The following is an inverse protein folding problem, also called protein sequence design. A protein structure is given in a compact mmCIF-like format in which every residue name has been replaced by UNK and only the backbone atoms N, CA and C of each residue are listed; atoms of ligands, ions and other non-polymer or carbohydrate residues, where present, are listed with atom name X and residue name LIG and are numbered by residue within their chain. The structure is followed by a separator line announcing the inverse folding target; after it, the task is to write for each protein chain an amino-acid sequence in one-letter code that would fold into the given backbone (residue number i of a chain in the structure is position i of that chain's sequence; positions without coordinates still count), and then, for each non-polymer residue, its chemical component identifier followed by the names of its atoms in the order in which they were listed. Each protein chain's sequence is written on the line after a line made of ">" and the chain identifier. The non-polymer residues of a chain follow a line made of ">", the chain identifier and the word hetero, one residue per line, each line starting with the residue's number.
data_IF_785604523897
#
_entry.id   IF_785604523897
#
_cell.length_a   1.000
_cell.length_b   1.000
_cell.length_c   1.000
_cell.angle_alpha   90.00
_cell.angle_beta   90.00
_cell.angle_gamma   90.00
#
_symmetry.space_group_name_H-M   'P 1'
#
loop_
_entity.id
_entity.type
_entity.pdbx_description
1 polymer ?
#
# COMPACT_ATOMS: atom_id res chain seq x y z
N UNK A 1 -2.57 -10.12 -23.06
CA UNK A 1 -2.14 -9.80 -21.39
C UNK A 1 -1.77 -8.86 -21.51
N UNK A 2 -0.82 -8.57 -21.86
CA UNK A 2 -0.15 -6.89 -21.56
C UNK A 2 -1.30 -5.70 -21.86
N UNK A 3 -2.26 -5.37 -22.82
CA UNK A 3 -2.65 -4.72 -23.13
C UNK A 3 -4.04 -4.78 -22.36
N UNK A 4 -5.05 -5.40 -22.38
CA UNK A 4 -5.81 -5.44 -21.07
C UNK A 4 -5.55 -4.86 -19.81
N UNK A 5 -4.33 -4.74 -19.19
CA UNK A 5 -3.81 -4.20 -17.90
C UNK A 5 -3.15 -2.39 -17.89
N UNK A 6 -2.89 -2.38 -19.28
CA UNK A 6 -2.78 -0.93 -19.94
C UNK A 6 -4.05 0.07 -19.87
N UNK A 7 -5.24 -0.61 -20.43
CA UNK A 7 -6.14 -0.48 -20.35
C UNK A 7 -6.87 -0.09 -18.95
N UNK A 8 -6.72 -0.92 -18.62
CA UNK A 8 -7.68 -1.40 -17.09
C UNK A 8 -6.71 0.32 -16.38
N UNK A 9 -5.75 0.49 -16.10
CA UNK A 9 -5.11 1.75 -16.28
C UNK A 9 -5.35 3.09 -16.84
N UNK A 10 -5.81 2.84 -17.58
CA UNK A 10 -6.05 4.52 -18.54
C UNK A 10 -7.69 4.34 -17.48
N UNK A 11 -8.59 3.70 -17.54
CA UNK A 11 -9.80 4.22 -17.07
C UNK A 11 -9.98 3.96 -15.74
N UNK A 12 -8.89 4.00 -14.95
CA UNK A 12 -8.86 3.82 -13.31
C UNK A 12 -8.89 5.35 -13.21
N UNK A 13 -7.81 6.01 -13.84
CA UNK A 13 -6.81 7.20 -13.40
C UNK A 13 -7.46 8.39 -14.04
N UNK A 14 -8.89 8.90 -13.79
CA UNK A 14 -9.29 9.87 -13.59
C UNK A 14 -9.20 10.77 -12.33
N UNK A 15 -7.76 11.20 -11.82
CA UNK A 15 -7.46 11.66 -10.60
C UNK A 15 -6.34 11.31 -10.56
N UNK A 16 -5.72 11.64 -9.33
CA UNK A 16 -4.85 11.08 -8.24
C UNK A 16 -5.24 9.68 -7.73
N UNK A 17 -4.06 8.73 -8.25
CA UNK A 17 -3.80 7.65 -7.94
C UNK A 17 -2.40 7.36 -6.97
N UNK A 18 -2.32 5.58 -7.11
CA UNK A 18 -1.15 5.50 -6.34
C UNK A 18 -0.50 4.11 -7.13
N UNK A 19 1.20 4.38 -6.79
CA UNK A 19 1.98 3.20 -7.76
C UNK A 19 2.62 2.98 -6.60
N UNK A 20 2.72 1.46 -6.15
CA UNK A 20 3.53 0.24 -5.27
C UNK A 20 4.51 -0.16 -5.99
N UNK A 21 5.66 0.30 -6.13
CA UNK A 21 6.85 -0.26 -6.65
C UNK A 21 7.87 -0.86 -5.28
N UNK A 22 7.66 -2.43 -4.74
CA UNK A 22 8.52 -3.24 -3.92
C UNK A 22 9.74 -3.63 -4.74
N UNK A 23 11.01 -3.49 -4.00
CA UNK A 23 12.34 -3.59 -4.12
C UNK A 23 12.85 -4.91 -3.93
N UNK A 24 12.59 -5.18 -2.26
CA UNK A 24 12.89 -6.38 -2.09
C UNK A 24 12.88 -6.33 -0.54
N UNK A 25 13.25 -7.37 0.13
CA UNK A 25 13.73 -7.08 1.69
C UNK A 25 14.91 -6.88 2.03
N UNK A 26 15.19 -5.57 3.25
CA UNK A 26 16.21 -5.56 3.45
C UNK A 26 16.36 -6.64 4.75
N UNK A 27 17.84 -6.10 5.06
CA UNK A 27 19.05 -6.94 6.23
C UNK A 27 18.14 -7.64 7.34
N UNK A 28 17.49 -7.36 7.79
CA UNK A 28 16.20 -7.61 8.88
C UNK A 28 15.21 -8.19 8.16
N UNK A 29 14.84 -8.84 6.80
CA UNK A 29 13.46 -9.06 6.06
C UNK A 29 12.30 -8.22 5.90
N UNK A 30 12.71 -7.28 6.18
CA UNK A 30 11.25 -6.13 6.04
C UNK A 30 11.19 -5.63 4.34
N UNK A 31 9.80 -5.59 3.90
CA UNK A 31 9.98 -5.57 2.17
C UNK A 31 9.94 -4.16 2.19
N UNK A 32 10.91 -3.61 1.19
CA UNK A 32 10.91 -2.29 1.04
C UNK A 32 10.61 -1.88 -0.07
N UNK A 33 10.17 -0.83 -0.49
CA UNK A 33 9.69 -0.52 -1.77
C UNK A 33 9.87 1.35 -1.73
N UNK A 34 8.70 1.57 -2.93
CA UNK A 34 8.27 3.36 -3.18
C UNK A 34 6.88 3.23 -3.58
N UNK A 35 5.88 3.84 -2.89
CA UNK A 35 4.39 4.30 -2.92
C UNK A 35 4.73 5.63 -3.35
N UNK A 36 4.29 5.95 -4.65
CA UNK A 36 4.00 7.22 -5.55
C UNK A 36 2.61 8.05 -5.64
N UNK A 37 2.65 9.17 -5.77
CA UNK A 37 1.10 9.92 -6.16
C UNK A 37 1.08 10.16 -7.17
N UNK A 38 0.66 9.79 -8.03
CA UNK A 38 0.46 9.89 -9.42
C UNK A 38 -1.04 10.82 -10.07
N UNK A 39 -0.57 11.86 -11.25
CA UNK A 39 -1.49 12.84 -11.61
C UNK A 39 -1.36 12.33 -13.13
N UNK A 40 -2.36 11.75 -14.20
CA UNK A 40 -1.71 11.03 -15.27
C UNK A 40 -0.84 10.51 -15.13
N UNK A 41 0.16 10.93 -16.47
CA UNK A 41 1.78 10.60 -16.11
C UNK A 41 3.11 11.11 -15.14
N UNK A 42 2.15 12.17 -14.53
CA UNK A 42 3.32 12.99 -13.79
C UNK A 42 3.73 12.45 -12.35
N UNK A 43 4.80 12.14 -11.92
CA UNK A 43 4.65 11.50 -10.36
C UNK A 43 4.72 13.36 -9.50
N UNK A 44 3.61 13.08 -8.42
CA UNK A 44 3.79 14.43 -8.16
C UNK A 44 4.79 13.92 -6.59
N UNK A 45 4.60 12.81 -5.70
CA UNK A 45 5.10 12.81 -4.69
C UNK A 45 5.39 11.25 -4.73
N UNK A 46 6.91 11.18 -4.03
CA UNK A 46 7.05 9.60 -3.42
C UNK A 46 7.61 9.58 -2.13
N UNK A 47 6.98 8.42 -1.81
CA UNK A 47 7.04 8.04 -0.38
C UNK A 47 7.75 6.82 0.10
N UNK A 48 8.70 6.40 0.66
CA UNK A 48 9.33 4.94 1.14
C UNK A 48 8.40 4.49 1.75
N UNK A 49 8.66 3.12 1.15
CA UNK A 49 7.51 2.44 2.31
C UNK A 49 8.37 0.86 2.65
N UNK A 50 7.61 0.64 3.58
CA UNK A 50 8.14 -0.92 4.22
C UNK A 50 6.76 -1.64 4.82
N UNK A 51 6.85 -3.03 4.39
CA UNK A 51 5.90 -3.83 5.51
C UNK A 51 6.76 -5.00 5.60
N UNK A 52 5.98 -5.36 6.91
CA UNK A 52 6.60 -6.30 7.90
C UNK A 52 5.56 -7.43 7.79
N UNK A 53 5.76 -8.66 7.34
CA UNK A 53 4.94 -10.02 7.88
C UNK A 53 5.90 -10.80 7.44
N UNK A 54 5.95 -12.04 8.98
CA UNK A 54 6.43 -12.76 9.35
C UNK A 54 6.63 -14.03 8.05
N UNK A 55 5.83 -13.53 7.12
CA UNK A 55 4.95 -14.68 5.87
C UNK A 55 5.35 -13.88 4.69
N UNK A 56 6.08 -13.03 4.42
CA UNK A 56 5.84 -12.59 3.15
C UNK A 56 5.44 -12.57 1.66
N UNK A 57 5.78 -14.13 1.55
CA UNK A 57 5.20 -15.28 0.42
C UNK A 57 3.62 -15.45 0.66
N UNK A 58 3.55 -15.09 1.36
CA UNK A 58 1.64 -14.86 1.53
C UNK A 58 0.86 -13.49 1.58
N UNK A 59 1.92 -12.73 1.08
CA UNK A 59 1.12 -11.04 0.96
C UNK A 59 0.04 -11.46 0.39
N UNK A 60 -0.88 -10.79 0.29
CA UNK A 60 -2.15 -10.96 -0.32
C UNK A 60 -2.35 -10.04 -1.39
N UNK A 61 -1.48 -8.79 -1.65
CA UNK A 61 -1.53 -7.96 -2.79
C UNK A 61 -0.73 -8.35 -3.93
N UNK A 62 -1.06 -8.77 -5.05
CA UNK A 62 -0.22 -9.35 -6.27
C UNK A 62 -0.14 -7.64 -6.96
N UNK A 63 0.68 -8.22 -8.38
CA UNK A 63 0.68 -7.22 -9.15
C UNK A 63 -0.67 -6.99 -9.72
N UNK A 64 -0.85 -5.93 -9.70
CA UNK A 64 -2.78 -5.72 -10.49
C UNK A 64 -3.00 -3.80 -10.15
N UNK A 65 -3.94 -3.79 -10.25
CA UNK A 65 -4.96 -2.47 -10.01
C UNK A 65 -5.86 -2.71 -8.73
N UNK A 66 -5.79 -2.34 -7.44
CA UNK A 66 -6.68 -2.24 -7.08
C UNK A 66 -7.55 -0.92 -6.47
N UNK A 67 -9.08 -1.37 -5.68
CA UNK A 67 -9.59 -0.27 -4.72
C UNK A 67 -9.24 0.02 -3.53
N UNK A 68 -9.02 1.07 -3.10
CA UNK A 68 -8.68 1.50 -1.23
C UNK A 68 -9.80 2.86 -1.25
N UNK A 69 -10.44 2.91 -0.36
CA UNK A 69 -10.90 3.79 0.17
C UNK A 69 -10.31 4.12 1.80
N UNK A 70 -10.32 5.42 2.12
CA UNK A 70 -10.34 6.24 3.00
C UNK A 70 -11.01 5.81 3.88
N UNK A 71 -10.53 5.43 5.37
CA UNK A 71 -11.12 4.53 6.47
C UNK A 71 -10.04 4.96 7.83
N UNK A 72 -10.44 4.62 8.75
CA UNK A 72 -9.71 4.38 9.59
C UNK A 72 -9.60 3.35 10.60
N UNK A 73 -8.31 2.79 11.10
CA UNK A 73 -8.19 2.10 11.95
C UNK A 73 -8.47 2.37 13.30
N UNK A 74 -9.08 1.06 13.75
CA UNK A 74 -9.70 1.65 15.08
C UNK A 74 -9.51 0.11 16.41
N UNK A 75 -8.37 -0.46 15.63
CA UNK A 75 -7.55 -1.73 16.27
C UNK A 75 -6.66 -2.68 16.42
N UNK A 76 -6.08 -2.51 17.24
CA UNK A 76 -5.05 -2.96 17.25
C UNK A 76 -4.73 -4.88 16.72
N UNK A 77 -3.59 -5.01 16.50
CA UNK A 77 -3.38 -6.10 16.07
C UNK A 77 -3.88 -7.58 16.82
N UNK A 78 -3.91 -7.25 18.06
CA UNK A 78 -4.74 -8.25 19.37
C UNK A 78 -5.86 -8.33 18.92
N UNK A 79 -6.71 -7.21 18.49
CA UNK A 79 -8.06 -6.82 18.42
C UNK A 79 -8.89 -5.76 19.65
N UNK A 80 -7.49 -5.58 20.21
CA UNK A 80 -8.55 -4.37 21.32
C UNK A 80 -8.63 -2.70 20.60
N UNK A 81 -9.41 -2.24 20.65
CA UNK A 81 -9.82 -1.36 20.12
C UNK A 81 -8.64 0.37 20.55
N UNK A 82 -8.59 0.76 19.55
CA UNK A 82 -7.36 1.79 19.29
C UNK A 82 -7.89 2.83 20.30
N UNK A 83 -7.02 3.70 21.31
CA UNK A 83 -7.35 4.62 21.70
C UNK A 83 -7.09 5.89 21.22
N UNK A 84 -6.88 5.99 20.06
CA UNK A 84 -6.62 7.53 19.10
C UNK A 84 -6.37 6.30 17.21
N UNK A 85 -7.68 6.23 16.54
CA UNK A 85 -8.01 5.77 15.70
C UNK A 85 -6.79 6.39 14.41
N UNK A 86 -6.25 5.74 13.58
CA UNK A 86 -5.05 6.60 12.95
C UNK A 86 -5.94 6.06 10.92
N UNK A 87 -5.50 7.35 10.60
CA UNK A 87 -6.18 7.09 8.98
C UNK A 87 -5.46 6.02 8.38
N UNK A 88 -6.25 5.72 7.30
CA UNK A 88 -5.58 4.52 6.59
C UNK A 88 -6.44 4.68 5.14
N UNK A 89 -5.60 3.72 4.26
CA UNK A 89 -5.99 3.37 3.15
C UNK A 89 -6.25 1.95 3.18
N UNK A 90 -7.64 1.56 2.93
CA UNK A 90 -8.18 0.44 3.15
C UNK A 90 -8.89 -0.63 1.98
N UNK A 91 -8.55 -1.60 1.42
CA UNK A 91 -9.05 -1.85 -0.05
C UNK A 91 -10.29 -2.49 0.10
N UNK A 92 -11.14 -2.31 -0.65
CA UNK A 92 -12.44 -2.31 -0.56
C UNK A 92 -12.90 -3.84 -0.98
N UNK A 93 -11.60 -4.96 -1.49
CA UNK A 93 -11.75 -6.07 -2.00
C UNK A 93 -11.58 -6.91 -0.83
N UNK A 94 -12.34 -7.99 -0.50
CA UNK A 94 -12.39 -8.71 0.88
C UNK A 94 -10.94 -9.72 1.12
N UNK A 95 -10.70 -10.17 -0.13
CA UNK A 95 -9.51 -10.93 0.04
C UNK A 95 -8.10 -10.67 -0.03
N UNK A 96 -8.29 -9.14 0.00
CA UNK A 96 -6.54 -8.34 0.67
C UNK A 96 -7.34 -7.14 1.69
N UNK A 97 -8.38 -7.53 2.32
CA UNK A 97 -8.82 -6.35 3.54
C UNK A 97 -7.83 -6.23 4.96
N UNK A 98 -7.03 -7.02 4.67
CA UNK A 98 -5.57 -6.76 6.12
C UNK A 98 -4.52 -6.10 5.48
N UNK A 99 -4.56 -5.80 3.96
CA UNK A 99 -3.50 -5.09 3.86
C UNK A 99 -3.83 -3.34 3.83
N UNK A 100 -3.61 -2.52 5.26
CA UNK A 100 -3.63 -1.79 4.93
C UNK A 100 -2.61 -0.54 4.68
N UNK A 101 -2.91 0.61 4.27
CA UNK A 101 -1.99 1.82 4.23
C UNK A 101 -2.11 3.00 4.98
N UNK A 102 -1.16 2.52 6.30
CA UNK A 102 -0.87 3.23 7.16
C UNK A 102 0.20 3.98 7.68
N UNK A 103 0.03 4.65 9.30
CA UNK A 103 1.35 5.02 9.54
C UNK A 103 1.90 3.80 10.28
N UNK A 104 3.54 3.45 10.91
CA UNK A 104 3.77 2.51 11.44
C UNK A 104 3.58 3.08 13.11
N UNK A 105 3.15 2.37 14.17
CA UNK A 105 3.05 3.06 15.62
C UNK A 105 4.75 3.33 16.00
N UNK A 106 4.84 4.62 16.52
CA UNK A 106 6.36 4.72 16.55
C UNK A 106 7.85 4.42 16.05
N UNK A 107 7.07 4.39 14.64
CA UNK A 107 7.98 3.96 13.35
C UNK A 107 8.50 2.83 13.11
N UNK A 108 7.89 1.86 14.12
CA UNK A 108 8.60 0.26 14.51
C UNK A 108 7.33 -0.67 13.67
N UNK A 109 8.07 -0.90 12.34
CA UNK A 109 7.77 -2.38 11.59
C UNK A 109 7.32 -3.20 11.94
N UNK A 110 7.24 -3.76 12.78
CA UNK A 110 6.50 -4.97 13.67
C UNK A 110 5.35 -4.82 13.89
N UNK A 111 4.60 -3.29 14.29
CA UNK A 111 3.01 -2.52 14.43
C UNK A 111 2.74 -3.01 13.15
N UNK A 112 3.21 -3.21 12.07
CA UNK A 112 2.22 -3.81 11.09
C UNK A 112 1.74 -4.80 10.27
N UNK A 113 2.16 -5.78 10.16
CA UNK A 113 1.30 -7.05 10.49
C UNK A 113 0.98 -7.36 8.83
N UNK A 114 1.69 -7.09 8.24
CA UNK A 114 1.23 -7.23 6.87
C UNK A 114 0.57 -5.95 6.21
N UNK A 115 0.63 -4.66 6.54
CA UNK A 115 0.44 -3.46 5.84
C UNK A 115 1.77 -3.08 5.80
N UNK A 116 1.15 -1.52 4.75
CA UNK A 116 2.15 -1.21 4.28
C UNK A 116 2.09 0.43 5.11
N UNK A 117 3.88 0.75 5.26
CA UNK A 117 3.49 2.12 6.61
C UNK A 117 4.57 2.70 4.85
N UNK A 118 4.07 3.84 4.79
CA UNK A 118 4.68 5.24 3.61
C UNK A 118 5.74 5.90 4.82
N UNK A 119 7.01 6.04 4.54
CA UNK A 119 7.67 6.79 5.34
C UNK A 119 8.33 8.56 4.41
N UNK A 120 8.55 9.29 5.03
CA UNK A 120 8.53 10.75 4.45
C UNK A 120 9.32 11.00 3.29
N UNK A 121 10.16 9.75 3.24
CA UNK A 121 11.50 9.91 2.51
C UNK A 121 11.38 9.21 1.30
N UNK A 122 11.20 9.49 -0.35
CA UNK A 122 11.42 8.34 -1.20
C UNK A 122 12.88 7.54 -1.37
N UNK A 123 13.68 7.42 -0.20
CA UNK A 123 14.85 6.53 -0.40
C UNK A 123 14.24 5.69 0.37
N UNK A 124 15.39 4.31 -0.59
CA UNK A 124 15.50 2.80 -0.17
C UNK A 124 15.31 2.60 1.50
N UNK A 125 16.32 3.36 2.39
CA UNK A 125 16.63 3.17 3.65
C UNK A 125 16.67 3.84 4.71
N UNK A 126 15.49 5.31 4.99
CA UNK A 126 15.06 6.21 5.64
C UNK A 126 13.28 5.59 6.01
N UNK A 127 13.10 4.70 6.55
CA UNK A 127 11.74 4.38 7.08
C UNK A 127 11.76 5.62 8.44
N UNK A 128 11.69 6.53 8.77
CA UNK A 128 11.21 7.54 9.59
C UNK A 128 9.97 8.55 9.43
N UNK A 129 9.34 8.86 10.25
CA UNK A 129 8.11 10.09 10.46
C UNK A 129 7.00 9.77 9.53
N UNK A 130 6.37 8.45 9.57
CA UNK A 130 5.67 7.80 8.74
C UNK A 130 4.02 8.50 9.12
N UNK A 131 3.87 8.88 10.03
CA UNK A 131 2.82 9.83 10.62
C UNK A 131 2.98 11.05 9.54
N UNK A 132 3.86 11.77 9.58
CA UNK A 132 3.85 12.44 8.52
C UNK A 132 3.65 12.06 7.64
N UNK A 133 4.67 11.10 6.70
CA UNK A 133 4.33 10.82 5.67
C UNK A 133 2.64 10.33 5.35
N UNK A 134 2.07 9.55 5.96
CA UNK A 134 0.70 9.48 5.82
C UNK A 134 -0.31 10.40 6.07
N UNK A 135 -0.11 11.66 6.73
CA UNK A 135 -0.78 13.13 6.24
C UNK A 135 -0.64 13.71 5.57
N UNK A 136 1.00 13.72 4.68
CA UNK A 136 0.95 14.09 3.61
C UNK A 136 0.17 13.75 2.68
N UNK A 137 0.47 12.37 2.39
CA UNK A 137 -0.03 11.46 1.54
C UNK A 137 -1.93 11.59 1.24
N UNK A 138 -2.69 11.69 2.35
CA UNK A 138 -3.71 12.46 2.83
C UNK A 138 -4.12 13.11 1.78
N UNK A 139 -3.18 14.28 2.64
CA UNK A 139 -3.18 15.87 1.80
C UNK A 139 -3.65 15.95 0.31
N UNK A 140 -2.37 14.97 -0.53
CA UNK A 140 -1.86 15.20 -1.72
C UNK A 140 -3.04 14.38 -2.36
N UNK A 141 -3.86 13.22 -1.35
CA UNK A 141 -4.61 12.78 -1.81
C UNK A 141 -6.29 13.69 -1.90
N UNK A 142 -6.41 15.13 -1.96
CA UNK A 142 -7.22 16.02 -1.57
C UNK A 142 -7.83 15.25 -0.38
N UNK A 143 -7.21 15.51 0.89
CA UNK A 143 -7.68 15.49 2.19
C UNK A 143 -8.37 14.17 2.61
N UNK A 144 -8.82 13.65 4.02
CA UNK A 144 -9.57 12.67 4.22
C UNK A 144 -10.91 12.61 4.21
N UNK A 145 -11.45 11.92 3.69
CA UNK A 145 -12.86 11.61 3.62
C UNK A 145 -13.71 10.29 3.24
N UNK A 146 -14.27 9.98 4.47
CA UNK A 146 -14.52 8.39 4.09
C UNK A 146 -15.21 7.96 3.29
N UNK A 147 -15.03 6.79 2.65
CA UNK A 147 -15.49 5.95 1.69
C UNK A 147 -14.81 6.46 0.16
N UNK A 148 -14.21 8.02 0.26
CA UNK A 148 -13.49 8.11 -0.85
C UNK A 148 -12.67 6.84 -1.43
N UNK A 149 -12.81 6.83 -2.46
CA UNK A 149 -11.83 5.55 -2.93
C UNK A 149 -10.45 6.80 -3.87
N UNK A 150 -9.29 5.83 -4.17
CA UNK A 150 -8.04 5.79 -4.64
C UNK A 150 -7.62 4.65 -5.37
N UNK A 151 -7.22 4.40 -6.51
CA UNK A 151 -6.50 3.49 -7.16
C UNK A 151 -5.26 3.34 -6.85
N UNK A 152 -5.14 2.16 -6.40
CA UNK A 152 -3.18 1.44 -5.90
C UNK A 152 -3.11 0.87 -7.42
N UNK A 153 -2.21 1.01 -8.26
CA UNK A 153 -1.57 0.24 -8.95
C UNK A 153 -0.23 -0.40 -8.60
N UNK A 154 0.32 -1.83 -8.06
CA UNK A 154 0.81 -2.74 -7.50
C UNK A 154 1.46 -3.01 -9.00
N UNK A 155 2.90 -2.71 -9.07
CA UNK A 155 4.08 -2.98 -10.06
C UNK A 155 4.91 -3.80 -10.16
N UNK A 156 4.96 -4.18 -8.96
CA UNK A 156 5.88 -5.95 -8.28
C UNK A 156 5.50 -6.48 -7.16
N UNK A 157 5.26 -7.27 -7.38
CA UNK A 157 5.30 -8.57 -5.82
C UNK A 157 6.09 -8.55 -4.33
N UNK A 158 5.36 -8.46 -3.85
CA UNK A 158 6.23 -9.22 -2.91
C UNK A 158 7.75 -9.71 -2.20
N UNK A 159 8.92 -10.01 -2.01
CA UNK A 159 9.49 -10.75 -2.02
C UNK A 159 8.65 -12.50 -1.59
N UNK A 160 8.99 -13.16 -2.23
CA UNK A 160 8.33 -14.75 -2.12
C UNK A 160 7.13 -15.11 -3.00
N UNK A 161 6.68 -14.37 -3.67
CA UNK A 161 5.78 -14.42 -4.60
C UNK A 161 6.09 -14.41 -5.52
N UNK A 162 5.38 -15.17 -6.79
CA UNK A 162 6.02 -15.64 -7.91
C UNK A 162 6.27 -14.21 -8.80
N UNK A 163 7.00 -14.09 -9.49
CA UNK A 163 7.28 -12.59 -10.63
C UNK A 163 6.09 -13.05 -11.30
N UNK A 164 5.84 -13.98 -11.87
CA UNK A 164 4.18 -13.99 -12.86
C UNK A 164 3.27 -13.84 -12.22
N UNK A 165 3.33 -13.71 -10.84
CA UNK A 165 2.15 -13.77 -10.48
C UNK A 165 1.03 -12.47 -10.42
N UNK A 166 -0.38 -12.03 -10.78
CA UNK A 166 -1.28 -11.51 -11.22
C UNK A 166 -2.49 -11.31 -10.05
N UNK A 167 -3.03 -10.37 -10.03
CA UNK A 167 -4.36 -10.28 -9.18
C UNK A 167 -5.46 -11.40 -9.96
N UNK A 168 -5.38 -11.02 -11.19
CA UNK A 168 -6.15 -12.27 -11.85
C UNK A 168 -5.80 -13.53 -12.00
N UNK A 169 -4.99 -13.78 -12.19
CA UNK A 169 -3.87 -15.32 -12.28
C UNK A 169 -4.29 -15.86 -10.54
N UNK A 170 -3.81 -14.74 -9.47
CA UNK A 170 -4.25 -15.53 -8.12
C UNK A 170 -5.63 -15.74 -7.97
N UNK A 171 -6.42 -14.75 -7.97
CA UNK A 171 -7.76 -14.63 -8.20
C UNK A 171 -8.66 -16.07 -8.35
N UNK A 172 -7.61 -16.58 -9.87
CA UNK A 172 -8.74 -17.85 -9.92
C UNK A 172 -8.13 -19.19 -9.62
N UNK A 173 -7.02 -19.43 -8.50
CA UNK A 173 -6.45 -20.24 -8.17
C UNK A 173 -6.92 -20.76 -6.56
N UNK A 174 -8.26 -19.98 -6.21
CA UNK A 174 -9.11 -21.02 -5.04
C UNK A 174 -10.77 -20.32 -5.35
#
# INVERSE_FOLDING_TARGET
>A
MAESYFESIRNANSGRYLTLLRIGPDLKGEERGILKVMEGNTMIKAFSTIENDKTLRYSSLRMGVYEFKHSWKKFNLDGTQMKNPIKCLRPTESRIQKVLIHRAFDDDANTLAGCIAPGTWGTLYSFEDSEKAVEELFVLLGGHCDEKTVTLNVLSNASGVGYGETKENWWRTK
#
